data_IF_864825717010
#
_entry.id   IF_864825717010
#
_cell.length_a   1.000
_cell.length_b   1.000
_cell.length_c   1.000
_cell.angle_alpha   90.00
_cell.angle_beta   90.00
_cell.angle_gamma   90.00
#
_symmetry.space_group_name_H-M   'P 1'
#
loop_
_entity.id
_entity.type
_entity.pdbx_description
1 polymer ?
#
# COMPACT_ATOMS: atom_id res chain seq x y z
N UNK A 1 66.42 34.54 48.14
CA UNK A 1 66.55 33.63 47.27
C UNK A 1 67.41 33.13 46.17
N UNK A 2 68.07 32.24 45.84
CA UNK A 2 69.37 32.28 45.15
C UNK A 2 68.89 31.99 43.49
N UNK A 3 69.40 33.16 42.66
CA UNK A 3 68.32 33.25 41.14
C UNK A 3 68.88 31.85 40.58
N UNK A 4 69.63 30.44 40.83
CA UNK A 4 69.62 29.51 40.41
C UNK A 4 68.50 28.31 40.21
N UNK A 5 68.29 28.54 42.29
CA UNK A 5 66.88 27.91 42.33
C UNK A 5 65.69 28.62 41.36
N UNK A 6 65.07 29.72 40.82
CA UNK A 6 64.31 30.10 40.55
C UNK A 6 64.55 29.63 39.10
N UNK A 7 65.21 29.91 38.38
CA UNK A 7 65.34 29.02 37.08
C UNK A 7 64.84 27.72 36.96
N UNK A 8 65.38 26.79 37.79
CA UNK A 8 65.18 25.51 38.33
C UNK A 8 63.59 25.42 38.25
N UNK A 9 62.31 25.97 38.98
CA UNK A 9 61.63 25.75 39.74
C UNK A 9 60.59 26.27 38.53
N UNK A 10 61.23 27.48 37.30
CA UNK A 10 60.31 27.44 36.23
C UNK A 10 60.77 26.64 34.89
N UNK A 11 61.76 25.58 35.07
CA UNK A 11 61.87 24.49 34.30
C UNK A 11 61.07 23.59 34.35
N UNK A 12 61.01 23.22 35.82
CA UNK A 12 60.02 22.55 36.64
C UNK A 12 58.52 22.76 36.12
N UNK A 13 58.28 23.49 36.53
CA UNK A 13 56.52 23.83 35.51
C UNK A 13 56.51 24.29 34.48
N UNK A 14 57.23 24.54 33.84
CA UNK A 14 57.28 24.20 32.12
C UNK A 14 57.82 22.61 31.54
N UNK A 15 58.22 21.71 32.37
CA UNK A 15 58.22 20.74 31.97
C UNK A 15 56.95 19.74 32.28
N UNK A 16 56.22 20.36 33.61
CA UNK A 16 54.74 19.80 33.98
C UNK A 16 53.89 20.31 33.09
N UNK A 17 54.19 21.70 32.79
CA UNK A 17 52.70 22.20 31.85
C UNK A 17 52.77 21.09 30.50
N UNK A 18 54.33 20.72 29.80
CA UNK A 18 54.47 20.28 28.84
C UNK A 18 53.14 18.93 28.70
N UNK A 19 54.07 18.07 30.20
CA UNK A 19 53.61 17.16 30.48
C UNK A 19 51.64 16.59 30.42
N UNK A 20 51.32 17.81 30.51
CA UNK A 20 49.85 17.98 30.82
C UNK A 20 48.50 19.15 29.31
N UNK A 21 49.10 19.23 28.64
CA UNK A 21 49.26 20.64 28.02
C UNK A 21 48.68 19.34 26.36
N UNK A 22 48.58 18.55 26.95
CA UNK A 22 47.97 17.58 25.35
C UNK A 22 46.82 16.18 25.35
N UNK A 23 45.98 17.10 26.40
CA UNK A 23 44.87 16.47 25.88
C UNK A 23 44.26 16.30 25.24
N UNK A 24 44.54 14.69 24.92
CA UNK A 24 43.76 14.27 23.15
C UNK A 24 42.24 14.67 23.00
N UNK A 25 42.40 15.36 21.97
CA UNK A 25 40.73 15.82 21.30
C UNK A 25 40.32 14.47 21.09
N UNK A 26 39.15 14.41 21.91
CA UNK A 26 38.33 13.26 21.48
C UNK A 26 37.92 13.08 20.23
N UNK A 27 38.01 12.41 19.07
CA UNK A 27 37.25 12.76 17.38
C UNK A 27 35.85 12.23 17.47
N UNK A 28 35.07 12.85 17.31
CA UNK A 28 33.41 12.85 16.97
C UNK A 28 32.47 12.75 18.34
N UNK A 29 31.64 13.02 18.02
CA UNK A 29 30.01 13.19 19.04
C UNK A 29 29.16 12.49 18.72
N UNK A 30 28.34 11.88 19.77
CA UNK A 30 27.40 10.65 19.60
C UNK A 30 26.05 11.41 20.28
N UNK A 31 25.14 11.92 20.26
CA UNK A 31 23.96 11.88 20.92
C UNK A 31 23.13 11.12 21.52
N UNK A 32 22.75 11.44 22.60
CA UNK A 32 21.61 10.54 23.30
C UNK A 32 20.31 10.77 22.79
N UNK A 33 19.82 11.84 22.06
CA UNK A 33 18.89 12.78 21.43
C UNK A 33 18.33 12.23 20.55
N UNK A 34 19.10 11.21 19.80
CA UNK A 34 18.99 10.90 18.10
C UNK A 34 17.51 10.11 18.12
N UNK A 35 16.63 10.43 16.59
CA UNK A 35 15.41 10.17 17.26
C UNK A 35 14.76 9.57 15.56
N UNK A 36 13.68 9.01 14.94
CA UNK A 36 13.44 8.91 14.14
C UNK A 36 11.95 10.02 13.66
N UNK A 37 11.74 10.55 12.48
CA UNK A 37 10.83 10.98 12.18
C UNK A 37 10.10 11.11 10.10
N UNK A 38 8.58 10.67 10.42
CA UNK A 38 7.90 10.44 11.90
C UNK A 38 7.82 9.29 12.62
N UNK A 39 7.69 9.59 13.84
CA UNK A 39 7.21 8.78 15.07
C UNK A 39 5.95 8.65 15.99
N UNK A 40 4.96 8.19 15.42
CA UNK A 40 4.98 6.55 14.75
C UNK A 40 4.98 6.51 13.10
N UNK A 41 5.84 5.64 12.73
CA UNK A 41 5.97 5.04 11.32
C UNK A 41 4.76 4.15 10.93
N UNK A 42 3.85 4.73 10.34
CA UNK A 42 2.68 4.71 9.83
C UNK A 42 2.72 3.92 8.60
N UNK A 43 2.73 2.22 8.52
CA UNK A 43 2.50 1.43 7.36
C UNK A 43 1.15 0.56 7.53
N UNK A 44 0.93 0.18 6.07
CA UNK A 44 -0.30 -0.75 5.83
C UNK A 44 0.09 -1.88 5.42
N UNK A 45 -0.33 -3.19 6.08
CA UNK A 45 0.16 -4.35 5.78
C UNK A 45 -0.01 -4.78 3.86
N UNK A 46 1.73 -5.45 3.62
CA UNK A 46 1.70 -5.90 2.14
C UNK A 46 2.18 -4.40 1.64
N UNK A 47 2.10 -3.46 1.90
CA UNK A 47 2.45 -2.35 1.25
C UNK A 47 4.28 -2.19 1.61
N UNK A 48 4.90 -1.69 0.44
CA UNK A 48 6.26 -1.24 0.88
C UNK A 48 6.12 0.39 1.74
N UNK A 49 6.86 0.75 2.37
CA UNK A 49 7.19 1.62 3.41
C UNK A 49 8.35 1.99 3.98
N UNK A 50 9.06 3.64 3.80
CA UNK A 50 9.84 3.94 4.27
C UNK A 50 9.79 5.23 5.11
N UNK A 51 11.04 5.13 6.18
CA UNK A 51 11.21 5.95 6.87
C UNK A 51 12.26 7.04 6.61
N UNK A 52 12.46 8.28 7.01
CA UNK A 52 13.28 9.29 6.64
C UNK A 52 14.71 8.38 7.33
N UNK A 53 16.25 8.78 7.35
CA UNK A 53 16.98 8.29 7.80
C UNK A 53 16.97 8.77 9.28
N UNK A 54 18.08 8.58 10.52
CA UNK A 54 17.64 8.56 11.80
C UNK A 54 18.27 9.60 12.03
N UNK A 55 17.17 10.63 12.50
CA UNK A 55 17.87 11.98 13.38
C UNK A 55 18.97 11.83 14.13
N UNK A 56 20.21 12.49 13.43
CA UNK A 56 21.77 12.37 14.65
C UNK A 56 22.13 13.14 15.57
N UNK A 57 21.17 14.41 15.69
CA UNK A 57 21.21 15.27 16.54
C UNK A 57 22.25 15.82 16.62
N UNK A 58 23.57 16.47 15.69
CA UNK A 58 24.69 16.83 15.95
C UNK A 58 25.51 15.47 16.09
N UNK A 59 25.22 14.11 16.00
CA UNK A 59 26.36 13.37 16.19
C UNK A 59 27.04 13.26 14.89
N UNK A 60 28.52 12.73 15.24
CA UNK A 60 29.24 13.04 13.90
C UNK A 60 29.15 11.73 12.95
N UNK A 61 29.07 11.80 11.69
CA UNK A 61 28.60 11.15 10.34
C UNK A 61 29.81 10.19 10.14
N UNK A 62 29.87 9.25 9.47
CA UNK A 62 28.84 8.13 8.63
C UNK A 62 28.30 7.58 10.33
N UNK A 63 27.24 7.52 10.85
CA UNK A 63 26.59 6.35 11.74
C UNK A 63 26.44 5.11 11.00
N UNK A 64 26.43 3.73 11.86
CA UNK A 64 25.89 2.72 11.72
C UNK A 64 25.01 1.91 12.49
N UNK A 65 23.87 1.69 11.66
CA UNK A 65 23.01 1.27 12.71
C UNK A 65 22.54 -0.45 12.90
N UNK A 66 22.28 -0.71 13.53
CA UNK A 66 21.86 -2.15 13.84
C UNK A 66 20.45 -2.17 15.10
N UNK A 67 19.65 -2.99 13.81
CA UNK A 67 18.12 -3.79 14.75
C UNK A 67 18.58 -4.71 15.84
N UNK A 68 17.89 -4.48 17.18
CA UNK A 68 17.94 -5.33 18.18
C UNK A 68 16.70 -6.45 18.53
N UNK A 69 15.60 -5.35 18.34
CA UNK A 69 14.33 -6.41 18.98
C UNK A 69 13.30 -5.85 17.92
N UNK A 70 12.13 -6.20 17.62
CA UNK A 70 11.42 -6.05 17.23
C UNK A 70 9.83 -6.12 18.09
N UNK A 71 9.57 -5.19 18.85
CA UNK A 71 8.27 -5.48 20.38
C UNK A 71 7.08 -5.12 19.86
N UNK A 72 6.13 -5.81 20.51
CA UNK A 72 5.00 -5.40 20.54
C UNK A 72 4.75 -4.66 21.19
N UNK A 73 3.99 -3.37 21.29
CA UNK A 73 4.01 -2.05 22.15
C UNK A 73 3.09 -2.55 23.78
N UNK A 74 2.10 -2.96 23.38
CA UNK A 74 1.45 -3.50 24.40
C UNK A 74 1.73 -4.15 24.97
N UNK A 75 2.62 -5.63 24.59
CA UNK A 75 2.93 -6.98 25.83
C UNK A 75 4.63 -6.99 26.58
N UNK A 76 5.46 -5.73 25.35
CA UNK A 76 6.90 -5.82 25.72
C UNK A 76 7.32 -7.18 24.86
N UNK A 77 6.73 -7.92 24.57
CA UNK A 77 7.44 -9.16 23.75
C UNK A 77 7.80 -8.83 22.47
N UNK A 78 9.32 -9.46 22.25
CA UNK A 78 9.14 -10.05 21.03
C UNK A 78 8.38 -10.81 19.87
N UNK A 79 8.15 -9.57 18.99
CA UNK A 79 7.93 -10.37 17.73
C UNK A 79 9.10 -11.08 16.41
N UNK A 80 9.29 -12.28 16.59
CA UNK A 80 10.03 -12.50 15.35
C UNK A 80 9.81 -12.67 14.13
N UNK A 81 8.55 -12.44 13.97
CA UNK A 81 7.80 -12.65 12.61
C UNK A 81 8.33 -11.51 11.97
N UNK A 82 9.16 -10.10 12.08
CA UNK A 82 9.17 -8.82 11.61
C UNK A 82 10.94 -9.22 11.39
N UNK A 83 11.33 -10.60 11.61
CA UNK A 83 12.21 -10.66 11.05
C UNK A 83 12.92 -12.32 10.18
N UNK A 84 11.73 -12.72 10.19
CA UNK A 84 11.42 -14.08 9.58
C UNK A 84 11.27 -13.81 7.63
N UNK A 85 11.79 -14.62 6.78
CA UNK A 85 11.77 -14.57 6.00
C UNK A 85 10.55 -14.93 5.19
N UNK A 86 9.44 -14.57 4.24
CA UNK A 86 8.23 -14.69 3.88
C UNK A 86 8.99 -14.61 2.34
N UNK A 87 8.28 -15.60 1.40
CA UNK A 87 7.98 -15.53 -0.11
C UNK A 87 7.22 -14.36 -0.39
N UNK A 88 7.26 -13.22 -1.02
CA UNK A 88 6.63 -12.51 -1.72
C UNK A 88 7.03 -12.11 -2.95
N UNK A 89 5.83 -12.03 -3.79
CA UNK A 89 5.24 -11.94 -5.42
C UNK A 89 5.57 -10.49 -5.61
N UNK A 90 6.71 -10.64 -7.07
CA UNK A 90 7.11 -9.39 -7.19
C UNK A 90 7.27 -9.70 -9.09
N UNK A 91 7.11 -8.68 -9.64
CA UNK A 91 7.09 -8.46 -10.67
C UNK A 91 8.77 -8.53 -11.49
N UNK A 92 8.82 -9.10 -12.03
CA UNK A 92 10.43 -9.41 -12.79
C UNK A 92 10.59 -8.45 -14.07
N UNK A 93 9.41 -8.18 -14.88
CA UNK A 93 9.23 -7.67 -16.07
C UNK A 93 8.29 -6.89 -15.69
N UNK A 94 8.16 -6.03 -16.76
CA UNK A 94 7.00 -4.63 -17.39
C UNK A 94 5.82 -6.09 -17.96
N UNK A 95 4.74 -5.40 -17.32
CA UNK A 95 3.64 -6.52 -18.34
C UNK A 95 2.99 -5.26 -19.78
N UNK A 96 3.16 -6.02 -20.65
CA UNK A 96 2.86 -5.10 -21.82
C UNK A 96 1.61 -5.80 -22.70
N UNK A 97 1.24 -5.12 -23.91
CA UNK A 97 0.24 -5.56 -24.64
C UNK A 97 0.29 -7.49 -25.76
N UNK A 98 1.47 -7.54 -25.77
CA UNK A 98 2.29 -8.69 -26.09
C UNK A 98 1.42 -10.17 -24.96
N UNK A 99 1.32 -9.84 -23.25
CA UNK A 99 1.14 -10.23 -22.65
C UNK A 99 -0.24 -10.75 -22.70
N UNK A 100 -0.68 -11.40 -23.55
CA UNK A 100 -2.07 -11.85 -23.58
C UNK A 100 -2.71 -12.87 -23.25
N UNK A 101 -1.93 -13.53 -22.06
CA UNK A 101 -2.90 -14.83 -21.65
C UNK A 101 -2.26 -14.60 -20.13
N UNK A 102 -3.34 -15.72 -19.61
CA UNK A 102 -2.66 -15.96 -17.61
C UNK A 102 -1.10 -16.60 -17.74
N UNK A 103 -0.38 -17.41 -18.75
CA UNK A 103 0.56 -18.31 -18.32
C UNK A 103 1.66 -16.77 -18.85
N UNK A 104 1.37 -16.09 -19.75
CA UNK A 104 2.33 -15.17 -20.22
C UNK A 104 2.57 -13.95 -18.93
N UNK A 105 1.75 -13.80 -18.52
CA UNK A 105 2.03 -12.68 -17.56
C UNK A 105 2.65 -13.27 -16.09
N UNK A 106 2.17 -14.46 -15.42
CA UNK A 106 2.96 -15.60 -14.70
C UNK A 106 4.48 -15.98 -15.16
N UNK A 107 4.83 -16.20 -16.34
CA UNK A 107 5.95 -15.64 -16.72
C UNK A 107 6.91 -14.67 -15.65
N UNK A 108 6.60 -13.02 -15.73
CA UNK A 108 6.67 -11.88 -15.21
C UNK A 108 6.64 -11.67 -13.55
N UNK A 109 6.11 -13.05 -13.49
CA UNK A 109 5.79 -12.69 -11.75
C UNK A 109 7.15 -14.11 -11.03
N UNK A 110 7.62 -13.58 -10.12
CA UNK A 110 8.78 -14.41 -9.49
C UNK A 110 8.20 -14.46 -8.01
N UNK A 111 8.54 -15.15 -7.23
CA UNK A 111 8.73 -15.36 -5.82
C UNK A 111 10.18 -15.21 -5.36
N UNK A 112 10.13 -14.21 -4.55
CA UNK A 112 11.29 -13.81 -3.85
C UNK A 112 11.25 -13.77 -2.10
N UNK A 113 12.74 -14.23 -1.24
CA UNK A 113 12.24 -13.86 0.16
C UNK A 113 12.48 -12.66 0.58
N UNK A 114 11.77 -12.27 1.23
CA UNK A 114 11.93 -10.74 1.65
C UNK A 114 11.45 -10.90 3.51
N UNK A 115 12.01 -10.00 4.07
CA UNK A 115 11.69 -9.97 5.55
C UNK A 115 10.74 -8.81 5.94
N UNK A 116 9.76 -8.82 7.14
CA UNK A 116 9.04 -7.65 6.51
C UNK A 116 9.68 -6.52 7.42
N UNK A 117 10.44 -6.03 8.09
CA UNK A 117 11.03 -5.34 8.26
C UNK A 117 12.67 -5.38 8.25
N UNK A 118 13.67 -4.10 7.79
CA UNK A 118 14.78 -3.62 8.20
C UNK A 118 15.29 -2.50 8.43
N UNK A 119 16.49 -2.01 8.93
CA UNK A 119 16.73 -1.11 9.43
C UNK A 119 18.33 -0.95 8.20
N UNK A 120 18.57 -0.04 7.58
CA UNK A 120 19.62 -0.18 6.65
C UNK A 120 20.71 0.51 7.09
N UNK A 121 21.59 -0.23 7.63
CA UNK A 121 22.77 -0.08 8.01
C UNK A 121 23.45 1.18 8.23
N UNK A 122 23.62 1.69 6.88
CA UNK A 122 23.66 3.14 6.70
C UNK A 122 22.78 4.23 7.17
N UNK A 123 22.69 5.10 8.10
CA UNK A 123 22.26 6.04 8.33
C UNK A 123 20.45 5.45 8.66
N UNK A 124 20.47 4.12 8.98
CA UNK A 124 18.89 3.83 9.48
C UNK A 124 18.14 4.28 9.44
N UNK A 125 17.62 3.86 8.35
CA UNK A 125 16.14 3.99 7.21
C UNK A 125 15.51 2.73 7.77
N UNK A 126 14.22 2.72 8.12
CA UNK A 126 13.61 1.90 8.41
C UNK A 126 12.77 1.27 7.17
N UNK A 127 12.79 0.41 7.06
CA UNK A 127 12.12 -0.68 5.60
C UNK A 127 11.53 -1.30 5.91
N UNK A 128 9.38 -1.32 5.85
CA UNK A 128 8.47 -2.06 5.82
C UNK A 128 8.17 -3.01 4.32
N UNK A 129 8.47 -4.14 3.82
CA UNK A 129 8.26 -4.35 2.89
C UNK A 129 6.88 -5.59 2.77
N UNK A 130 6.41 -5.59 1.47
CA UNK A 130 4.96 -6.68 0.96
C UNK A 130 4.75 -8.09 2.20
N UNK A 131 6.23 -8.08 2.78
CA UNK A 131 6.17 -9.41 3.52
C UNK A 131 5.41 -8.73 5.22
N UNK A 132 5.44 -7.73 5.55
CA UNK A 132 4.25 -7.43 6.25
C UNK A 132 2.81 -8.00 6.02
N UNK A 133 2.75 -8.59 5.30
CA UNK A 133 1.22 -9.29 5.30
C UNK A 133 0.97 -10.80 5.88
N UNK A 134 2.28 -11.00 6.41
CA UNK A 134 2.56 -12.19 7.38
C UNK A 134 2.13 -11.66 8.29
N UNK A 135 2.37 -10.70 9.09
CA UNK A 135 2.13 -10.18 10.67
C UNK A 135 1.13 -9.42 11.21
N UNK A 136 0.87 -9.76 12.22
CA UNK A 136 -0.68 -9.56 12.74
C UNK A 136 -0.49 -8.05 12.47
N UNK A 137 -1.74 -6.64 12.56
CA UNK A 137 -1.83 -5.56 12.80
C UNK A 137 -1.63 -5.22 14.13
N UNK A 138 -1.15 -4.21 14.43
CA UNK A 138 -0.55 -3.50 15.47
C UNK A 138 0.33 -2.43 15.86
N UNK A 139 0.35 -1.78 17.58
CA UNK A 139 1.19 -1.05 17.33
C UNK A 139 2.76 -1.89 18.01
N UNK A 140 4.04 -1.82 17.49
CA UNK A 140 5.07 -2.30 17.74
C UNK A 140 6.31 -1.32 18.05
N UNK A 141 7.33 -1.57 18.64
CA UNK A 141 8.40 -0.62 19.28
C UNK A 141 9.53 -1.73 18.18
N UNK A 142 10.80 -0.49 17.90
CA UNK A 142 12.29 -1.25 17.66
C UNK A 142 13.07 -0.73 18.39
N UNK A 143 13.94 -1.70 18.82
CA UNK A 143 15.34 -1.26 19.07
C UNK A 143 16.16 -1.02 18.48
N UNK A 144 17.06 -0.34 18.38
CA UNK A 144 18.49 -0.06 17.42
C UNK A 144 19.77 0.37 18.15
N UNK A 145 20.79 -0.08 18.11
CA UNK A 145 22.27 0.19 18.14
C UNK A 145 22.81 1.09 17.06
N UNK A 146 23.36 2.20 17.53
CA UNK A 146 23.56 3.11 16.39
C UNK A 146 25.40 3.33 17.40
N UNK A 147 26.15 3.41 16.15
CA UNK A 147 27.33 3.82 16.47
C UNK A 147 28.11 4.62 15.11
N UNK A 148 29.48 5.38 15.88
CA UNK A 148 30.35 6.38 14.97
C UNK A 148 31.55 6.07 15.52
N UNK A 149 32.62 6.97 14.96
CA UNK A 149 33.79 7.12 15.55
C UNK A 149 34.33 7.22 16.90
N UNK A 150 33.28 7.64 17.47
CA UNK A 150 33.04 8.15 18.85
C UNK A 150 32.79 6.72 19.86
N UNK A 151 32.49 6.04 19.93
CA UNK A 151 31.53 5.15 20.22
C UNK A 151 30.00 4.73 19.54
N UNK A 152 29.64 3.78 20.57
CA UNK A 152 27.84 3.22 20.57
C UNK A 152 27.12 4.04 21.49
N UNK A 153 25.87 3.69 21.14
CA UNK A 153 24.67 3.84 21.55
C UNK A 153 23.30 3.03 21.61
N UNK A 154 22.71 2.65 22.54
CA UNK A 154 21.48 1.46 22.23
C UNK A 154 20.53 2.72 22.25
N UNK A 155 19.50 2.83 21.44
CA UNK A 155 18.38 3.52 21.38
C UNK A 155 17.18 2.89 21.21
N UNK A 156 16.80 2.75 22.88
CA UNK A 156 15.65 1.71 23.14
C UNK A 156 14.00 2.50 22.71
N UNK A 157 13.34 1.52 22.02
CA UNK A 157 11.85 2.54 21.61
C UNK A 157 12.25 3.38 20.61
N UNK A 158 13.21 3.24 20.06
CA UNK A 158 13.51 4.02 18.85
C UNK A 158 12.44 4.97 17.73
N UNK A 159 11.89 3.94 17.36
CA UNK A 159 10.61 4.31 16.60
C UNK A 159 9.70 3.00 17.04
N UNK A 160 8.37 3.82 16.74
CA UNK A 160 6.66 3.52 17.30
C UNK A 160 6.42 3.10 15.97
N UNK A 161 6.09 1.90 15.28
CA UNK A 161 5.51 1.30 14.36
C UNK A 161 4.11 0.75 14.23
N UNK A 162 2.93 1.85 13.70
CA UNK A 162 1.78 1.26 13.28
C UNK A 162 1.17 0.68 12.16
N UNK A 163 1.10 -0.63 12.12
CA UNK A 163 1.01 -1.47 11.00
C UNK A 163 -0.78 -1.74 11.08
N UNK A 164 -1.08 -0.99 10.04
CA UNK A 164 -2.60 -1.33 9.93
C UNK A 164 -3.19 -2.22 8.71
N UNK A 165 -4.41 -2.48 9.07
CA UNK A 165 -4.88 -3.84 8.22
C UNK A 165 -4.84 -3.47 6.56
N UNK A 166 -4.37 -4.66 5.95
CA UNK A 166 -4.35 -4.53 4.21
C UNK A 166 -5.55 -3.98 3.61
N UNK A 167 -5.33 -2.69 2.79
CA UNK A 167 -6.30 -2.63 1.57
C UNK A 167 -6.42 -3.83 0.75
N UNK A 168 -8.37 -4.63 0.48
CA UNK A 168 -7.80 -5.36 -0.44
C UNK A 168 -8.75 -4.92 -1.46
N UNK A 169 -9.44 -3.80 -1.54
CA UNK A 169 -9.69 -3.31 -2.68
C UNK A 169 -9.73 -1.78 -2.68
N UNK A 170 -9.87 -1.03 -4.68
CA UNK A 170 -10.18 0.30 -4.01
C UNK A 170 -10.94 0.46 -5.56
N UNK A 171 -11.87 1.85 -5.01
CA UNK A 171 -12.45 2.22 -6.13
C UNK A 171 -12.96 3.86 -5.68
N UNK A 172 -13.31 4.75 -6.88
CA UNK A 172 -13.08 5.57 -6.57
C UNK A 172 -14.34 6.55 -5.72
N UNK A 173 -14.09 7.23 -5.09
CA UNK A 173 -14.98 7.86 -4.10
C UNK A 173 -16.75 8.69 -4.92
N UNK A 174 -16.22 8.71 -5.90
CA UNK A 174 -17.29 9.98 -6.83
C UNK A 174 -17.97 9.09 -7.96
N UNK A 175 -18.52 7.86 -7.87
CA UNK A 175 -19.20 7.08 -9.17
C UNK A 175 -20.27 8.12 -9.23
N UNK A 176 -21.19 8.20 -10.58
CA UNK A 176 -22.22 8.34 -10.74
C UNK A 176 -22.75 7.85 -11.69
N UNK A 177 -24.26 8.15 -12.17
CA UNK A 177 -25.11 7.68 -13.13
C UNK A 177 -25.75 8.79 -13.97
N UNK A 178 -26.44 8.77 -14.92
CA UNK A 178 -27.18 9.91 -15.84
C UNK A 178 -28.43 8.61 -16.43
N UNK A 179 -29.46 9.24 -16.65
CA UNK A 179 -30.52 8.49 -17.49
C UNK A 179 -30.64 9.17 -18.87
N UNK A 180 -30.85 8.42 -20.03
CA UNK A 180 -30.67 8.89 -21.65
C UNK A 180 -31.87 8.24 -22.12
N UNK A 181 -32.24 8.74 -23.41
CA UNK A 181 -33.83 8.50 -23.99
C UNK A 181 -33.39 7.02 -24.79
N UNK A 182 -34.19 6.16 -25.27
CA UNK A 182 -34.18 5.03 -25.41
C UNK A 182 -33.85 4.71 -26.36
N UNK A 183 -32.68 3.86 -27.16
CA UNK A 183 -31.99 3.80 -28.26
C UNK A 183 -31.49 4.97 -28.65
N UNK A 184 -30.88 6.32 -28.25
CA UNK A 184 -30.28 7.08 -28.48
C UNK A 184 -29.02 7.56 -27.25
N UNK A 185 -27.93 8.05 -27.70
CA UNK A 185 -27.08 8.60 -26.59
C UNK A 185 -27.34 10.02 -26.91
N UNK A 186 -28.43 10.38 -26.12
CA UNK A 186 -29.00 11.67 -26.40
C UNK A 186 -29.77 11.82 -25.04
N UNK A 187 -30.75 12.74 -24.74
CA UNK A 187 -31.00 13.43 -23.94
C UNK A 187 -30.60 12.96 -22.00
N UNK A 188 -30.01 13.17 -22.26
CA UNK A 188 -28.66 13.08 -20.90
C UNK A 188 -29.51 13.64 -19.29
N UNK A 189 -29.64 13.25 -18.53
CA UNK A 189 -30.07 13.99 -17.26
C UNK A 189 -28.54 14.38 -16.73
N UNK A 190 -28.86 15.73 -15.78
CA UNK A 190 -27.91 15.81 -15.05
C UNK A 190 -27.11 14.59 -13.78
N UNK A 191 -25.85 14.25 -14.08
CA UNK A 191 -25.17 13.28 -12.73
C UNK A 191 -25.89 13.27 -11.64
N UNK A 192 -25.99 12.36 -10.89
CA UNK A 192 -25.98 12.09 -10.10
C UNK A 192 -25.32 10.62 -9.45
N UNK A 193 -24.77 10.75 -8.19
CA UNK A 193 -24.31 10.25 -7.44
C UNK A 193 -25.12 8.22 -7.45
N UNK A 194 -23.86 7.83 -7.44
CA UNK A 194 -24.47 6.45 -7.51
C UNK A 194 -23.52 5.58 -6.21
N UNK A 195 -24.38 4.86 -5.59
CA UNK A 195 -24.38 4.18 -3.96
C UNK A 195 -23.32 3.08 -4.72
N UNK A 196 -22.61 2.92 -4.03
CA UNK A 196 -21.45 1.28 -4.74
C UNK A 196 -21.17 0.71 -3.50
N UNK A 197 -21.37 -0.75 -2.88
CA UNK A 197 -20.58 -1.27 -1.98
C UNK A 197 -20.05 -2.43 -2.61
N UNK A 198 -19.29 -2.55 -1.48
CA UNK A 198 -18.06 -3.42 -2.47
C UNK A 198 -17.54 -4.52 -0.37
N UNK A 199 -18.30 -6.18 -0.93
CA UNK A 199 -17.57 -6.85 -0.44
C UNK A 199 -16.44 -7.63 -0.25
N UNK A 200 -15.78 -8.20 0.10
CA UNK A 200 -14.85 -9.36 -0.21
C UNK A 200 -14.79 -10.72 0.96
N UNK A 201 -14.63 -11.44 -0.12
CA UNK A 201 -14.69 -13.05 0.63
C UNK A 201 -13.04 -13.26 0.53
N UNK A 202 -12.60 -13.75 1.67
CA UNK A 202 -11.10 -13.94 1.58
C UNK A 202 -11.40 -15.51 0.97
N UNK A 203 -12.10 -16.38 1.42
CA UNK A 203 -11.87 -17.64 1.18
C UNK A 203 -12.65 -18.45 -0.30
N UNK A 204 -13.60 -17.56 -0.92
CA UNK A 204 -13.60 -17.88 -2.08
C UNK A 204 -13.14 -17.76 -3.60
N UNK A 205 -13.16 -17.85 -4.18
CA UNK A 205 -12.13 -18.17 -5.47
C UNK A 205 -12.12 -17.00 -6.14
N UNK A 206 -10.72 -16.48 -6.70
CA UNK A 206 -10.71 -15.21 -7.35
C UNK A 206 -11.23 -15.43 -8.77
N UNK A 207 -12.75 -14.27 -8.12
CA UNK A 207 -13.65 -13.68 -8.65
C UNK A 207 -13.78 -12.11 -8.60
N UNK A 208 -14.47 -11.58 -9.33
CA UNK A 208 -15.13 -9.81 -9.46
C UNK A 208 -16.70 -10.59 -10.15
N UNK A 209 -17.63 -9.92 -9.19
CA UNK A 209 -18.70 -9.56 -9.75
C UNK A 209 -19.59 -8.44 -9.81
N UNK A 210 -19.89 -7.77 -10.74
CA UNK A 210 -20.95 -6.55 -10.73
C UNK A 210 -22.08 -7.10 -11.31
N UNK A 211 -22.91 -6.62 -9.68
CA UNK A 211 -24.49 -6.64 -9.34
C UNK A 211 -24.96 -5.20 -9.37
N UNK A 212 -26.49 -5.23 -10.38
CA UNK A 212 -26.85 -3.74 -10.51
C UNK A 212 -28.04 -4.07 -10.11
N UNK A 213 -28.52 -3.19 -9.06
CA UNK A 213 -29.69 -2.97 -8.69
C UNK A 213 -30.36 -2.06 -8.50
N UNK A 214 -31.79 -1.93 -8.75
CA UNK A 214 -32.84 -0.74 -8.56
C UNK A 214 -33.24 0.05 -7.37
N UNK A 215 -33.67 1.27 -7.45
CA UNK A 215 -34.26 1.53 -6.49
C UNK A 215 -34.75 0.96 -4.98
N UNK A 216 -35.11 -0.26 -5.07
CA UNK A 216 -35.94 -1.28 -4.21
C UNK A 216 -34.78 -2.39 -3.70
N UNK A 217 -33.92 -2.57 -4.67
CA UNK A 217 -32.98 -3.63 -4.58
C UNK A 217 -32.88 -4.71 -5.23
N UNK A 218 -34.19 -4.85 -5.96
CA UNK A 218 -34.41 -5.28 -7.62
C UNK A 218 -32.94 -5.90 -7.88
N UNK A 219 -32.54 -7.10 -8.42
CA UNK A 219 -31.74 -7.12 -9.65
C UNK A 219 -31.44 -7.39 -10.83
N UNK A 220 -31.29 -6.47 -11.47
CA UNK A 220 -31.30 -6.41 -13.03
C UNK A 220 -30.06 -7.89 -13.68
N UNK A 221 -30.65 -8.36 -14.58
CA UNK A 221 -31.11 -9.89 -15.10
C UNK A 221 -29.64 -9.79 -16.13
N UNK A 222 -28.17 -9.97 -16.18
CA UNK A 222 -27.52 -9.37 -17.42
C UNK A 222 -27.55 -10.32 -18.30
N UNK A 223 -27.80 -11.98 -17.54
CA UNK A 223 -27.99 -12.70 -19.16
C UNK A 223 -29.47 -12.44 -19.44
N UNK A 224 -30.31 -12.27 -19.29
CA UNK A 224 -31.34 -11.74 -19.73
C UNK A 224 -30.99 -10.38 -21.10
N UNK A 225 -29.84 -9.72 -20.84
CA UNK A 225 -29.27 -8.26 -21.58
C UNK A 225 -29.86 -7.24 -20.52
N UNK A 226 -30.17 -7.07 -19.24
CA UNK A 226 -30.91 -6.35 -18.87
C UNK A 226 -29.58 -5.37 -18.25
N UNK A 227 -28.31 -5.43 -18.83
CA UNK A 227 -27.22 -5.29 -18.14
C UNK A 227 -26.19 -5.07 -18.86
N UNK A 228 -26.13 -4.31 -20.14
CA UNK A 228 -24.87 -4.09 -21.48
C UNK A 228 -23.66 -2.93 -20.67
N UNK A 229 -22.62 -3.44 -21.59
CA UNK A 229 -21.58 -3.06 -22.17
C UNK A 229 -22.15 -1.34 -23.15
N UNK A 230 -22.24 -0.09 -22.40
CA UNK A 230 -22.56 1.57 -23.37
C UNK A 230 -21.68 1.63 -24.24
N UNK A 231 -22.09 1.11 -25.09
CA UNK A 231 -21.29 1.33 -26.88
C UNK A 231 -19.75 0.50 -26.40
N UNK A 232 -18.87 1.57 -27.08
CA UNK A 232 -17.45 1.47 -26.92
C UNK A 232 -16.38 2.19 -25.49
N UNK A 233 -17.02 2.17 -24.82
CA UNK A 233 -16.59 2.88 -23.70
C UNK A 233 -16.15 1.89 -22.73
N UNK A 234 -15.00 2.37 -21.81
CA UNK A 234 -14.49 1.45 -20.88
C UNK A 234 -15.39 0.24 -19.94
N UNK A 235 -14.66 -0.74 -19.86
CA UNK A 235 -15.62 -1.93 -19.26
C UNK A 235 -14.69 -2.73 -18.20
N UNK A 236 -15.30 -4.03 -17.26
CA UNK A 236 -14.17 -4.48 -17.15
C UNK A 236 -13.30 -5.69 -18.18
N UNK A 237 -14.54 -5.97 -19.20
CA UNK A 237 -14.03 -7.41 -20.16
C UNK A 237 -12.48 -6.49 -21.09
N UNK A 238 -12.62 -5.35 -21.38
CA UNK A 238 -11.67 -4.73 -21.75
C UNK A 238 -10.41 -4.45 -20.75
N UNK A 239 -10.31 -4.33 -19.43
CA UNK A 239 -9.62 -4.07 -18.08
C UNK A 239 -8.25 -5.54 -17.82
N UNK A 240 -9.71 -6.51 -18.32
CA UNK A 240 -9.24 -7.94 -17.98
C UNK A 240 -9.76 -9.04 -19.16
N UNK A 241 -8.73 -9.05 -20.06
CA UNK A 241 -8.84 -9.37 -21.44
C UNK A 241 -8.15 -10.98 -21.20
N UNK A 242 -7.78 -11.74 -20.05
CA UNK A 242 -8.12 -12.91 -19.68
C UNK A 242 -8.74 -13.77 -19.35
N UNK A 243 -9.75 -12.81 -18.61
CA UNK A 243 -10.78 -13.59 -18.32
C UNK A 243 -12.01 -13.20 -18.95
N UNK A 244 -12.94 -14.20 -20.27
CA UNK A 244 -14.13 -13.80 -20.48
C UNK A 244 -15.41 -13.67 -19.45
N UNK A 245 -16.39 -12.75 -19.86
CA UNK A 245 -17.19 -12.18 -18.70
C UNK A 245 -18.58 -13.17 -18.84
N UNK A 246 -18.91 -13.42 -17.70
CA UNK A 246 -19.86 -14.52 -17.64
C UNK A 246 -21.29 -13.71 -17.33
N UNK A 247 -22.55 -13.81 -17.93
CA UNK A 247 -23.53 -12.96 -17.62
C UNK A 247 -24.32 -14.26 -16.74
N UNK A 248 -25.07 -13.49 -15.54
CA UNK A 248 -25.63 -14.56 -14.89
C UNK A 248 -26.84 -14.07 -14.71
N UNK A 249 -28.11 -14.54 -14.13
CA UNK A 249 -29.48 -14.20 -13.57
C UNK A 249 -29.00 -12.46 -12.52
N UNK A 250 -27.56 -12.71 -11.43
CA UNK A 250 -27.26 -11.69 -10.76
C UNK A 250 -26.02 -10.84 -11.23
N UNK A 251 -25.25 -10.95 -11.82
CA UNK A 251 -24.44 -9.85 -12.78
C UNK A 251 -23.82 -10.81 -13.37
N UNK A 252 -22.62 -9.32 -13.76
CA UNK A 252 -21.41 -9.75 -14.68
C UNK A 252 -20.28 -10.57 -13.75
N UNK A 253 -19.56 -11.63 -14.11
CA UNK A 253 -18.82 -12.44 -13.57
C UNK A 253 -17.31 -12.29 -14.29
N UNK A 254 -16.27 -12.04 -13.42
CA UNK A 254 -14.93 -11.89 -14.14
C UNK A 254 -13.69 -13.33 -13.26
N UNK A 255 -13.11 -14.16 -13.38
CA UNK A 255 -11.75 -14.29 -12.60
C UNK A 255 -11.13 -13.31 -12.80
N UNK A 256 -9.96 -13.36 -12.19
CA UNK A 256 -8.96 -12.25 -12.21
C UNK A 256 -7.77 -13.27 -11.69
N UNK A 257 -6.37 -12.42 -12.11
CA UNK A 257 -5.37 -12.67 -12.07
C UNK A 257 -4.85 -12.20 -10.76
N UNK A 258 -4.27 -12.71 -9.45
CA UNK A 258 -4.09 -12.01 -8.18
C UNK A 258 -2.49 -11.48 -8.99
N UNK A 259 -2.36 -10.61 -8.81
CA UNK A 259 -0.96 -9.70 -9.35
C UNK A 259 -0.15 -8.78 -7.91
N UNK A 260 0.77 -8.39 -7.76
CA UNK A 260 1.94 -7.99 -6.76
C UNK A 260 1.65 -6.71 -6.29
N UNK A 261 0.89 -5.83 -7.34
CA UNK A 261 0.24 -4.45 -7.20
C UNK A 261 -0.74 -4.18 -7.51
N UNK A 262 -2.25 -5.46 -7.43
CA UNK A 262 -3.36 -5.17 -7.53
C UNK A 262 -3.84 -5.80 -9.05
N UNK A 263 -5.09 -5.65 -9.15
CA UNK A 263 -5.57 -6.23 -10.56
C UNK A 263 -6.86 -5.30 -10.92
N UNK A 264 -6.84 -4.63 -12.19
CA UNK A 264 -6.84 -4.56 -13.53
C UNK A 264 -5.68 -4.27 -13.39
N UNK A 265 -4.77 -4.17 -14.41
CA UNK A 265 -3.29 -3.41 -14.75
C UNK A 265 -3.32 -2.61 -15.88
N UNK A 266 -4.24 -3.22 -16.39
CA UNK A 266 -4.86 -3.03 -18.47
C UNK A 266 -5.75 -1.61 -17.57
N UNK A 267 -5.92 -0.67 -19.09
CA UNK A 267 -6.72 0.49 -18.79
C UNK A 267 -7.65 -0.15 -19.68
N UNK A 268 -9.12 0.53 -19.79
CA UNK A 268 -9.88 0.05 -20.76
C UNK A 268 -10.16 1.21 -21.90
N UNK A 269 -11.07 1.23 -22.58
CA UNK A 269 -11.32 2.90 -23.25
C UNK A 269 -11.68 3.87 -22.44
N UNK A 270 -11.29 4.93 -22.37
CA UNK A 270 -11.73 6.24 -21.28
C UNK A 270 -10.83 5.81 -19.89
N UNK A 271 -9.62 5.10 -19.83
CA UNK A 271 -8.95 4.86 -18.66
C UNK A 271 -9.52 3.66 -17.87
N UNK A 272 -9.86 4.20 -16.52
CA UNK A 272 -10.29 3.12 -16.00
C UNK A 272 -11.83 3.05 -15.48
N UNK A 273 -12.38 3.45 -15.88
CA UNK A 273 -14.01 3.98 -16.29
C UNK A 273 -14.81 2.40 -16.50
N UNK A 274 -15.75 2.27 -15.73
CA UNK A 274 -16.66 0.97 -16.38
C UNK A 274 -17.84 1.51 -16.55
N UNK A 275 -18.06 1.72 -17.83
CA UNK A 275 -19.49 2.26 -18.32
C UNK A 275 -20.35 1.12 -18.65
N UNK A 276 -21.32 0.82 -18.09
CA UNK A 276 -22.45 0.23 -18.26
C UNK A 276 -23.87 0.74 -18.58
N UNK A 277 -24.66 0.09 -19.14
CA UNK A 277 -26.63 0.48 -19.28
C UNK A 277 -27.11 -0.50 -19.17
N UNK A 278 -28.49 0.06 -18.29
CA UNK A 278 -29.57 -0.50 -18.17
C UNK A 278 -30.31 -0.22 -19.45
N UNK A 279 -30.93 -1.14 -20.50
CA UNK A 279 -31.69 -0.59 -21.15
C UNK A 279 -32.89 -0.33 -21.02
N UNK A 280 -33.61 1.08 -21.63
CA UNK A 280 -35.13 1.56 -20.69
C UNK A 280 -36.25 0.90 -20.98
N UNK A 281 -35.73 -0.32 -22.19
CA UNK A 281 -36.76 -1.52 -21.73
C UNK A 281 -36.77 -2.14 -20.75
N UNK A 282 -36.32 -2.41 -19.85
CA UNK A 282 -36.19 -2.96 -18.61
C UNK A 282 -36.71 -1.86 -17.46
N UNK A 283 -36.60 -0.85 -17.39
CA UNK A 283 -36.66 0.24 -16.94
C UNK A 283 -38.31 0.86 -16.61
N UNK A 284 -38.99 1.28 -15.62
CA UNK A 284 -40.46 1.00 -15.94
C UNK A 284 -40.22 3.20 -15.67
N UNK A 285 -39.47 3.73 -15.67
CA UNK A 285 -38.94 4.93 -16.49
C UNK A 285 -39.00 5.02 -17.45
N UNK A 286 -38.89 4.07 -18.61
CA UNK A 286 -38.51 4.06 -19.89
C UNK A 286 -37.54 4.90 -20.37
N UNK A 287 -36.70 4.63 -19.70
CA UNK A 287 -34.82 5.26 -19.56
C UNK A 287 -34.04 4.52 -19.74
N UNK A 288 -32.77 4.66 -20.41
CA UNK A 288 -31.52 4.45 -20.27
C UNK A 288 -31.11 4.84 -19.08
N UNK A 289 -30.14 3.50 -17.88
CA UNK A 289 -29.77 3.75 -16.84
C UNK A 289 -28.70 3.13 -16.75
N UNK A 290 -27.63 5.00 -17.08
CA UNK A 290 -25.95 4.47 -17.20
C UNK A 290 -25.34 4.88 -16.78
N UNK A 291 -25.14 3.99 -15.34
CA UNK A 291 -24.32 3.72 -14.14
C UNK A 291 -22.43 3.87 -14.42
N UNK A 292 -22.01 4.56 -13.87
CA UNK A 292 -19.94 5.12 -13.67
C UNK A 292 -19.35 4.66 -13.14
N UNK A 293 -18.49 4.46 -13.01
CA UNK A 293 -17.30 4.26 -11.64
C UNK A 293 -15.65 4.11 -12.01
N UNK A 294 -15.10 4.48 -11.32
CA UNK A 294 -13.59 4.31 -11.71
C UNK A 294 -12.58 3.67 -10.75
N UNK A 295 -11.40 3.33 -11.05
CA UNK A 295 -10.43 3.14 -10.38
C UNK A 295 -10.38 1.59 -9.55
N UNK A 296 -11.39 0.69 -9.76
CA UNK A 296 -11.74 -0.24 -9.50
C UNK A 296 -11.01 -1.49 -9.41
N UNK A 297 -10.00 -1.49 -8.51
CA UNK A 297 -9.12 -2.60 -8.48
C UNK A 297 -8.96 -3.52 -7.06
N UNK A 298 -8.56 -5.10 -7.17
CA UNK A 298 -8.38 -5.33 -5.86
C UNK A 298 -6.64 -5.61 -6.17
N UNK A 299 -6.59 -6.22 -4.90
CA UNK A 299 -4.89 -6.09 -4.10
C UNK A 299 -4.69 -7.67 -3.14
N UNK A 300 -6.32 -8.60 -3.24
CA UNK A 300 -5.98 -9.71 -2.57
C UNK A 300 -6.76 -11.15 -3.21
N UNK A 301 -6.25 -12.26 -3.29
CA UNK A 301 -7.40 -13.21 -3.73
C UNK A 301 -8.66 -12.96 -2.95
N UNK A 302 -9.48 -13.74 -3.81
CA UNK A 302 -11.43 -14.38 -3.11
C UNK A 302 -12.09 -13.55 -3.91
N UNK A 303 -13.48 -13.35 -3.39
CA UNK A 303 -14.12 -13.33 -4.30
C UNK A 303 -14.95 -11.64 -3.75
N UNK A 304 -14.55 -10.69 -5.00
CA UNK A 304 -15.55 -9.46 -4.66
C UNK A 304 -16.88 -9.09 -5.37
N UNK A 305 -17.90 -8.60 -4.72
CA UNK A 305 -18.79 -8.31 -5.23
C UNK A 305 -18.74 -6.91 -5.30
N UNK A 306 -19.13 -6.06 -6.50
CA UNK A 306 -19.44 -4.85 -6.33
C UNK A 306 -21.31 -4.63 -6.25
N UNK A 307 -21.88 -4.16 -5.23
CA UNK A 307 -23.28 -4.13 -5.56
C UNK A 307 -23.15 -2.56 -5.99
N UNK A 308 -23.97 -2.08 -7.38
CA UNK A 308 -24.16 -0.93 -7.47
C UNK A 308 -25.61 -0.70 -8.00
N UNK A 309 -26.66 0.20 -7.18
CA UNK A 309 -27.59 0.23 -6.92
C UNK A 309 -27.83 2.13 -7.55
N UNK A 310 -28.81 1.81 -8.36
CA UNK A 310 -29.05 3.30 -9.11
C UNK A 310 -30.41 3.39 -8.53
N UNK A 311 -30.25 4.54 -8.25
CA UNK A 311 -31.40 5.53 -7.06
C UNK A 311 -31.91 6.06 -8.24
N UNK A 312 -33.50 6.19 -8.04
CA UNK A 312 -34.43 6.53 -9.45
C UNK A 312 -34.54 6.08 -10.21
N UNK A 313 -34.46 4.25 -10.42
CA UNK A 313 -34.81 3.25 -11.44
C UNK A 313 -35.22 2.52 -10.86
N UNK A 314 -36.03 1.74 -11.71
CA UNK A 314 -37.18 0.88 -10.97
C UNK A 314 -36.86 -0.24 -12.52
N UNK A 315 -36.85 -1.39 -11.79
CA UNK A 315 -36.67 -2.36 -12.69
C UNK A 315 -38.22 -3.32 -13.13
N UNK A 316 -38.61 -3.45 -14.43
CA UNK A 316 -39.52 -3.82 -14.80
C UNK A 316 -39.62 -5.28 -14.46
N UNK A 317 -40.97 -5.80 -13.77
CA UNK A 317 -41.29 -7.13 -13.38
C UNK A 317 -40.65 -8.21 -14.67
#
# INVERSE_FOLDING_TARGET
>A
MNSKYKILYLSIVAFIAILYGCAKVEKGFISDYMYYSPNPLIATQGNVTTSKALELDGSSGPVTVKLLAVRNSATGKDVPEFLKEYMIQQFNAQITVADSTIALVNKKIELKPSVPLTVGEIGGRIALSQATANVPTGDYVIDVQVSNAKGTRTLLNACRIKLTPKVHYAISTSPFYTTSDVGAETGFSASNFLPITVTHDATGPNKIIFKFLDKNGAVFNAAAGEVVTRGDRGNMSQMNPYFPVVKTTTGLEWGFIQLPNGFPIKDGNNGTGNYYRIPGQFTVENRNANPVFFDFKVFSAGTYTVTVQIPAITRKP
#
